data_IF_565346032852
#
_entry.id   IF_565346032852
#
_cell.length_a   1.000
_cell.length_b   1.000
_cell.length_c   1.000
_cell.angle_alpha   90.00
_cell.angle_beta   90.00
_cell.angle_gamma   90.00
#
_symmetry.space_group_name_H-M   'P 1'
#
loop_
_entity.id
_entity.type
_entity.pdbx_description
1 polymer ?
#
# COMPACT_ATOMS: atom_id res chain seq x y z
N UNK A 1 -29.50 -13.72 -19.08
CA UNK A 1 -27.88 -12.83 -19.24
C UNK A 1 -27.58 -12.43 -17.19
N UNK A 2 -26.41 -12.70 -17.30
CA UNK A 2 -25.82 -11.89 -15.53
C UNK A 2 -25.55 -10.37 -15.82
N UNK A 3 -26.81 -10.05 -14.43
CA UNK A 3 -26.44 -8.69 -14.04
C UNK A 3 -25.00 -8.63 -13.95
N UNK A 4 -24.47 -7.76 -14.45
CA UNK A 4 -22.90 -7.02 -14.17
C UNK A 4 -23.19 -6.27 -12.52
N UNK A 5 -22.68 -6.19 -11.67
CA UNK A 5 -22.57 -5.45 -10.67
C UNK A 5 -22.27 -3.98 -11.00
N UNK A 6 -22.92 -3.55 -10.21
CA UNK A 6 -22.50 -1.60 -10.38
C UNK A 6 -21.17 -1.47 -10.14
N UNK A 7 -20.92 -0.05 -10.83
CA UNK A 7 -18.99 0.14 -10.93
C UNK A 7 -19.24 1.13 -9.76
N UNK A 8 -20.18 1.37 -8.90
CA UNK A 8 -20.27 2.11 -7.48
C UNK A 8 -20.19 1.33 -6.34
N UNK A 9 -20.33 -0.31 -6.44
CA UNK A 9 -20.30 -1.35 -5.71
C UNK A 9 -18.91 -1.37 -5.84
N UNK A 10 -18.25 -2.05 -7.13
CA UNK A 10 -16.73 -1.95 -7.35
C UNK A 10 -15.89 -1.10 -6.69
N UNK A 11 -16.18 0.20 -6.74
CA UNK A 11 -15.06 1.75 -5.99
C UNK A 11 -15.49 1.41 -4.34
N UNK A 12 -16.79 1.14 -4.15
CA UNK A 12 -16.82 1.05 -2.50
C UNK A 12 -16.47 0.00 -2.03
N UNK A 13 -16.17 -0.95 -2.42
CA UNK A 13 -15.32 -2.02 -1.99
C UNK A 13 -13.74 -1.66 -2.08
N UNK A 14 -13.28 -1.12 -3.21
CA UNK A 14 -12.02 -0.45 -3.46
C UNK A 14 -11.47 0.11 -2.01
N UNK A 15 -12.46 1.46 -1.79
CA UNK A 15 -12.37 2.37 -1.10
C UNK A 15 -12.33 1.43 0.20
N UNK A 16 -13.55 0.29 0.59
CA UNK A 16 -13.50 -0.34 2.02
C UNK A 16 -11.98 -0.54 2.48
N UNK A 17 -11.37 -1.35 1.19
CA UNK A 17 -10.08 -1.79 1.84
C UNK A 17 -8.81 -1.33 1.45
N UNK A 18 -9.09 0.30 1.74
CA UNK A 18 -7.86 0.94 1.85
C UNK A 18 -8.24 1.51 3.51
N UNK A 19 -9.70 1.51 4.11
CA UNK A 19 -9.64 2.30 5.21
C UNK A 19 -8.83 2.21 6.28
N UNK A 20 -8.66 0.65 6.51
CA UNK A 20 -7.91 -0.33 7.33
C UNK A 20 -6.85 0.74 7.44
N UNK A 21 -6.20 1.14 7.05
CA UNK A 21 -4.48 2.01 7.49
C UNK A 21 -4.74 3.71 6.87
N UNK A 22 -5.34 3.93 6.26
CA UNK A 22 -5.67 5.59 5.94
C UNK A 22 -6.82 6.09 7.12
N UNK A 23 -7.45 5.38 8.01
CA UNK A 23 -7.82 6.22 9.06
C UNK A 23 -7.41 5.74 10.18
N UNK A 24 -6.55 4.87 10.43
CA UNK A 24 -5.41 5.11 11.92
C UNK A 24 -4.54 6.19 12.06
N UNK A 25 -3.85 6.33 10.64
CA UNK A 25 -2.64 7.03 11.06
C UNK A 25 -2.62 8.38 11.18
N UNK A 26 -3.58 9.32 10.99
CA UNK A 26 -3.69 10.73 11.72
C UNK A 26 -4.55 10.27 12.93
N UNK A 27 -5.12 9.23 13.50
CA UNK A 27 -5.26 8.91 14.98
C UNK A 27 -4.44 8.52 15.76
N UNK A 28 -3.40 8.08 15.32
CA UNK A 28 -2.17 6.90 16.33
C UNK A 28 -1.73 7.87 17.41
N UNK A 29 -1.58 9.62 17.49
CA UNK A 29 -0.96 9.67 18.83
C UNK A 29 -2.52 9.93 19.95
N UNK A 30 -3.21 10.17 19.21
CA UNK A 30 -4.86 10.68 20.46
C UNK A 30 -4.66 9.00 21.00
N UNK A 31 -4.76 8.02 20.24
CA UNK A 31 -5.42 6.31 20.41
C UNK A 31 -4.06 5.96 21.79
N UNK A 32 -2.53 6.70 21.21
CA UNK A 32 -1.65 5.97 22.04
C UNK A 32 -1.38 7.21 23.43
N UNK A 33 -2.24 8.55 23.59
CA UNK A 33 -2.76 9.08 24.79
C UNK A 33 -3.50 8.47 25.41
N UNK A 34 -5.12 7.95 24.67
CA UNK A 34 -6.08 7.68 25.45
C UNK A 34 -5.82 6.31 26.35
N UNK A 35 -4.82 5.16 25.78
CA UNK A 35 -4.36 4.47 26.57
C UNK A 35 -2.64 4.96 27.31
N UNK A 36 -2.64 5.42 27.89
CA UNK A 36 -1.36 6.08 28.21
C UNK A 36 -0.50 5.73 27.82
N UNK A 37 0.06 5.17 26.73
CA UNK A 37 1.05 4.50 26.11
C UNK A 37 2.23 5.21 25.67
N UNK A 38 3.28 4.70 25.07
CA UNK A 38 4.53 5.03 24.69
C UNK A 38 4.25 5.16 23.09
N UNK A 39 5.64 5.81 22.96
CA UNK A 39 5.56 5.85 20.90
C UNK A 39 5.94 4.80 20.56
N UNK A 40 6.58 3.74 20.96
CA UNK A 40 7.13 2.07 20.57
C UNK A 40 5.86 1.86 20.05
N UNK A 41 4.71 1.67 20.63
CA UNK A 41 3.58 0.66 20.28
C UNK A 41 2.77 1.46 19.10
N UNK A 42 3.48 2.84 18.90
CA UNK A 42 2.72 2.78 17.08
C UNK A 42 2.69 1.66 15.82
N UNK A 43 3.81 1.24 16.34
CA UNK A 43 4.47 0.11 15.11
C UNK A 43 3.45 -0.91 15.46
N UNK A 44 2.72 -1.35 16.60
CA UNK A 44 2.18 -2.44 17.02
C UNK A 44 0.40 -1.94 16.34
N UNK A 45 0.10 -0.64 16.19
CA UNK A 45 -1.42 -0.67 15.69
C UNK A 45 -1.41 -0.36 14.72
N UNK A 46 -0.29 -0.37 13.65
CA UNK A 46 -0.46 -0.27 12.24
C UNK A 46 0.17 -1.88 11.84
N UNK A 47 0.98 -2.59 12.01
CA UNK A 47 1.61 -3.62 11.79
C UNK A 47 0.25 -4.83 11.92
N UNK A 48 -0.64 -4.80 13.07
CA UNK A 48 -1.62 -5.76 13.66
C UNK A 48 -2.60 -6.07 12.05
N UNK A 49 -3.31 -4.37 11.78
CA UNK A 49 -3.68 -4.31 10.86
C UNK A 49 -3.74 -5.06 9.39
N UNK A 50 -2.36 -5.08 9.08
CA UNK A 50 -1.54 -5.64 8.27
C UNK A 50 -0.78 -7.19 8.12
N UNK A 51 -0.69 -7.88 9.49
CA UNK A 51 -0.72 -8.58 9.66
C UNK A 51 -1.01 -10.10 9.29
N UNK A 52 -2.53 -9.99 9.21
CA UNK A 52 -3.17 -11.21 8.77
C UNK A 52 -2.89 -11.08 7.23
N UNK A 53 -2.69 -9.85 6.29
CA UNK A 53 -2.73 -9.93 4.77
C UNK A 53 -1.77 -10.64 4.17
N UNK A 54 -1.16 -11.04 4.94
CA UNK A 54 0.36 -11.79 4.69
C UNK A 54 0.13 -13.35 3.87
N UNK A 55 -0.90 -13.79 5.01
CA UNK A 55 -1.12 -15.12 5.04
C UNK A 55 -2.48 -15.12 4.13
N UNK A 56 -3.39 -13.91 5.06
CA UNK A 56 -5.15 -14.35 4.43
C UNK A 56 -5.23 -14.05 2.70
N UNK A 57 -4.48 -12.88 2.20
CA UNK A 57 -4.79 -12.31 0.52
C UNK A 57 -4.55 -13.36 -0.24
N UNK A 58 -3.44 -14.55 -0.58
CA UNK A 58 -3.59 -15.66 -1.28
C UNK A 58 -4.49 -17.04 -0.87
N UNK A 59 -5.20 -16.75 0.47
CA UNK A 59 -6.03 -17.59 0.98
C UNK A 59 -7.37 -17.20 0.59
N UNK A 60 -7.76 -16.15 0.74
CA UNK A 60 -8.63 -15.35 0.27
C UNK A 60 -9.22 -15.38 -1.48
N UNK A 61 -7.96 -15.45 -2.14
CA UNK A 61 -8.04 -15.58 -3.55
C UNK A 61 -8.70 -16.95 -3.94
N UNK A 62 -7.72 -17.60 -3.09
CA UNK A 62 -8.32 -19.04 -3.55
C UNK A 62 -9.66 -19.85 -2.82
N UNK A 63 -10.32 -19.18 -2.14
CA UNK A 63 -11.57 -19.43 -1.58
C UNK A 63 -12.40 -18.64 -2.70
N UNK A 64 -12.06 -17.40 -2.83
CA UNK A 64 -12.90 -17.01 -4.14
C UNK A 64 -13.17 -17.73 -4.90
N UNK A 65 -12.07 -18.12 -5.68
CA UNK A 65 -11.92 -19.02 -6.61
C UNK A 65 -13.14 -20.78 -6.59
N UNK A 66 -12.83 -21.10 -5.29
CA UNK A 66 -14.09 -22.32 -5.08
C UNK A 66 -15.08 -21.92 -4.27
N UNK A 67 -15.55 -21.01 -3.57
CA UNK A 67 -16.65 -20.39 -3.38
C UNK A 67 -17.76 -19.98 -3.88
N UNK A 68 -16.84 -18.74 -4.82
CA UNK A 68 -17.69 -17.98 -5.37
C UNK A 68 -17.15 -16.29 -5.23
N UNK A 69 -17.23 -15.78 -5.65
CA UNK A 69 -16.71 -14.09 -4.99
C UNK A 69 -17.53 -13.67 -4.17
N UNK A 70 -19.17 -13.99 -4.36
CA UNK A 70 -20.21 -13.40 -3.76
C UNK A 70 -19.86 -13.71 -1.99
N UNK A 71 -19.69 -15.02 -1.57
CA UNK A 71 -19.54 -15.58 -0.59
C UNK A 71 -18.17 -15.02 0.08
N UNK A 72 -17.17 -15.33 -0.51
CA UNK A 72 -15.81 -14.85 0.14
C UNK A 72 -15.74 -13.04 0.10
N UNK A 73 -16.36 -12.44 -0.76
CA UNK A 73 -16.18 -10.77 -0.49
C UNK A 73 -17.68 -10.25 0.74
N UNK A 74 -18.17 -11.28 0.57
CA UNK A 74 -19.69 -10.76 1.64
C UNK A 74 -19.01 -11.24 2.99
N UNK A 75 -18.18 -12.40 3.73
CA UNK A 75 -17.78 -12.39 4.56
C UNK A 75 -16.12 -11.50 4.54
N UNK A 76 -15.68 -11.24 3.93
CA UNK A 76 -14.22 -9.95 3.97
C UNK A 76 -14.94 -8.77 4.89
N UNK A 77 -15.78 -8.19 3.96
CA UNK A 77 -16.57 -6.88 4.46
C UNK A 77 -17.27 -7.47 5.89
N UNK A 78 -18.07 -8.26 5.94
CA UNK A 78 -18.99 -8.65 7.30
C UNK A 78 -17.63 -8.90 8.59
N UNK A 79 -17.05 -9.53 8.03
CA UNK A 79 -15.42 -9.63 9.03
C UNK A 79 -14.81 -8.09 9.57
N UNK A 80 -14.50 -7.73 8.12
CA UNK A 80 -13.95 -5.91 8.24
C UNK A 80 -14.88 -4.99 9.13
N UNK A 81 -16.40 -5.21 8.80
CA UNK A 81 -16.84 -3.56 9.23
C UNK A 81 -17.11 -4.30 11.05
N UNK A 82 -17.11 -5.77 11.13
CA UNK A 82 -18.00 -6.19 12.80
C UNK A 82 -15.98 -5.81 13.60
N UNK A 83 -15.37 -6.06 12.90
CA UNK A 83 -14.13 -5.88 14.37
C UNK A 83 -13.81 -5.07 13.73
N UNK A 84 -13.73 -3.97 12.50
CA UNK A 84 -13.49 -2.64 12.37
C UNK A 84 -14.42 -1.76 13.57
N UNK A 85 -15.46 -2.10 13.76
CA UNK A 85 -16.35 -1.44 14.82
C UNK A 85 -15.88 -1.80 15.92
N UNK A 86 -15.82 -2.82 16.01
CA UNK A 86 -15.33 -3.14 17.56
C UNK A 86 -14.57 -2.67 18.15
N UNK A 87 -13.14 -2.19 16.92
CA UNK A 87 -11.92 -1.56 17.37
C UNK A 87 -12.46 0.26 17.93
N UNK A 88 -13.79 0.53 17.59
CA UNK A 88 -14.05 1.82 18.38
C UNK A 88 -14.86 1.10 19.47
N UNK A 89 -14.67 0.46 20.17
CA UNK A 89 -15.10 0.51 21.32
C UNK A 89 -14.57 -0.26 22.50
N UNK A 90 -13.42 -0.52 21.77
CA UNK A 90 -12.28 -1.25 22.74
C UNK A 90 -11.56 -0.54 23.68
N UNK A 91 -11.85 -1.41 25.01
CA UNK A 91 -11.82 -0.69 26.41
C UNK A 91 -10.51 -1.20 27.11
N UNK A 92 -9.64 -2.03 26.00
CA UNK A 92 -7.74 -1.93 25.98
C UNK A 92 -6.84 -1.62 24.83
N UNK A 93 -5.75 -1.79 24.77
CA UNK A 93 -5.08 -1.60 24.09
C UNK A 93 -4.78 -2.78 23.05
N UNK A 94 -5.28 -4.02 23.94
CA UNK A 94 -4.43 -5.36 23.32
C UNK A 94 -6.12 -6.11 23.07
N UNK A 95 -7.14 -5.54 23.72
CA UNK A 95 -8.43 -5.45 22.73
C UNK A 95 -8.18 -5.10 21.72
N UNK A 96 -8.06 -3.53 21.61
CA UNK A 96 -7.67 -3.14 20.10
C UNK A 96 -7.17 -3.92 19.30
N UNK A 97 -5.98 -3.97 19.84
CA UNK A 97 -4.76 -4.97 18.88
C UNK A 97 -5.84 -5.83 18.00
N UNK A 98 -6.05 -7.09 19.17
CA UNK A 98 -6.93 -8.20 18.59
C UNK A 98 -8.21 -7.62 17.43
N UNK A 99 -8.89 -6.18 18.05
CA UNK A 99 -9.63 -6.51 16.78
C UNK A 99 -9.54 -5.91 15.65
N UNK A 100 -8.06 -5.20 15.46
CA UNK A 100 -7.48 -4.66 14.63
C UNK A 100 -7.07 -6.16 13.27
N UNK A 101 -6.50 -6.76 14.13
CA UNK A 101 -5.68 -8.34 13.74
C UNK A 101 -7.25 -8.69 13.02
N UNK A 102 -8.27 -8.87 13.54
CA UNK A 102 -9.60 -9.39 13.13
C UNK A 102 -9.64 -8.61 11.80
N UNK A 103 -9.51 -7.14 12.07
CA UNK A 103 -10.31 -6.44 10.75
C UNK A 103 -9.28 -6.73 9.83
N UNK A 104 -7.98 -7.03 9.64
CA UNK A 104 -7.08 -7.06 9.25
C UNK A 104 -7.06 -8.46 8.11
N UNK A 105 -7.72 -9.58 8.74
CA UNK A 105 -8.59 -10.64 7.78
C UNK A 105 -9.45 -10.33 6.62
N UNK A 106 -10.70 -9.20 7.09
CA UNK A 106 -12.04 -9.20 6.26
C UNK A 106 -10.60 -8.44 5.51
N UNK A 107 -9.91 -7.31 5.59
CA UNK A 107 -9.39 -6.27 4.40
C UNK A 107 -8.79 -6.66 3.67
N UNK A 108 -7.86 -7.76 4.23
CA UNK A 108 -6.57 -8.67 2.75
C UNK A 108 -7.09 -8.85 1.65
N UNK A 109 -8.04 -9.28 0.93
CA UNK A 109 -8.79 -9.51 -0.40
C UNK A 109 -9.06 -8.40 -1.03
N UNK A 110 -9.73 -7.40 -0.44
CA UNK A 110 -10.48 -6.43 -0.61
C UNK A 110 -10.63 -5.82 -2.22
N UNK A 111 -9.45 -5.21 -2.11
CA UNK A 111 -8.79 -4.37 -3.15
C UNK A 111 -8.64 -5.49 -4.16
N UNK A 112 -7.86 -6.46 -4.08
CA UNK A 112 -7.73 -7.50 -5.08
C UNK A 112 -8.89 -7.90 -5.62
N UNK A 113 -10.06 -8.46 -4.87
CA UNK A 113 -11.34 -8.76 -5.08
C UNK A 113 -11.94 -7.99 -6.23
N UNK A 114 -11.71 -6.78 -5.92
CA UNK A 114 -12.52 -5.63 -6.88
C UNK A 114 -12.00 -5.18 -8.39
N UNK A 115 -10.63 -5.75 -8.00
CA UNK A 115 -9.71 -5.86 -9.97
C UNK A 115 -10.50 -7.05 -10.40
N UNK A 116 -10.22 -8.28 -9.44
CA UNK A 116 -10.81 -9.62 -10.20
C UNK A 116 -12.65 -9.75 -10.80
N UNK A 117 -13.46 -8.70 -9.88
CA UNK A 117 -14.86 -8.42 -10.26
C UNK A 117 -15.12 -7.57 -11.75
N UNK A 118 -13.98 -7.05 -12.02
CA UNK A 118 -13.36 -6.17 -13.46
C UNK A 118 -13.31 -7.38 -14.18
N UNK A 119 -12.45 -7.85 -13.82
CA UNK A 119 -11.95 -8.89 -14.60
C UNK A 119 -12.85 -9.80 -15.11
N UNK A 120 -13.71 -10.27 -13.98
CA UNK A 120 -14.63 -11.45 -14.60
C UNK A 120 -15.99 -10.58 -15.58
N UNK A 121 -16.17 -9.58 -15.29
CA UNK A 121 -17.22 -9.09 -15.97
C UNK A 121 -17.23 -8.11 -17.48
N UNK A 122 -16.02 -7.75 -17.31
CA UNK A 122 -15.56 -6.91 -18.70
C UNK A 122 -14.51 -7.43 -19.22
N UNK A 123 -14.08 -7.27 -20.36
CA UNK A 123 -12.98 -7.36 -21.32
C UNK A 123 -12.21 -6.51 -22.52
N UNK A 124 -11.30 -6.76 -22.97
CA UNK A 124 -10.64 -5.69 -23.89
C UNK A 124 -10.33 -4.42 -23.19
N UNK A 125 -10.82 -2.92 -24.33
CA UNK A 125 -10.39 -2.41 -23.68
C UNK A 125 -11.64 -1.74 -22.98
N UNK A 126 -12.75 -2.24 -22.84
CA UNK A 126 -13.55 -1.59 -21.14
C UNK A 126 -12.80 -1.93 -20.15
N UNK A 127 -12.33 -3.48 -20.10
CA UNK A 127 -11.83 -3.85 -18.79
C UNK A 127 -10.42 -3.42 -18.25
N UNK A 128 -9.63 -2.54 -19.01
CA UNK A 128 -8.43 -1.81 -18.73
C UNK A 128 -8.79 -0.61 -18.47
N UNK A 129 -10.20 0.08 -19.16
CA UNK A 129 -10.72 1.69 -18.90
C UNK A 129 -11.12 1.14 -17.70
N UNK A 130 -11.71 0.01 -16.89
CA UNK A 130 -12.29 0.12 -15.88
C UNK A 130 -11.05 0.02 -14.50
N UNK A 131 -10.14 -0.77 -14.78
CA UNK A 131 -8.90 -0.89 -13.91
C UNK A 131 -8.59 0.48 -13.49
N UNK A 132 -8.31 1.22 -14.78
CA UNK A 132 -7.91 2.38 -14.55
C UNK A 132 -8.34 3.27 -13.46
N UNK A 133 -9.70 3.53 -14.09
CA UNK A 133 -10.63 3.90 -12.97
C UNK A 133 -10.71 3.43 -11.89
N UNK A 134 -11.07 2.22 -11.65
CA UNK A 134 -11.12 1.75 -10.05
C UNK A 134 -9.02 2.00 -9.31
N UNK A 135 -8.15 2.76 -10.07
CA UNK A 135 -6.65 2.72 -9.55
C UNK A 135 -7.07 4.54 -9.40
N UNK A 136 -8.10 4.76 -10.24
CA UNK A 136 -8.17 6.43 -9.58
C UNK A 136 -8.63 6.42 -8.58
N UNK A 137 -10.02 5.99 -8.18
CA UNK A 137 -10.83 5.78 -7.52
C UNK A 137 -9.61 5.29 -5.97
N UNK A 138 -8.97 4.31 -6.05
CA UNK A 138 -7.80 4.05 -4.34
C UNK A 138 -7.09 5.09 -4.57
N UNK A 139 -6.21 5.93 -5.33
CA UNK A 139 -5.57 7.38 -5.20
C UNK A 139 -6.37 7.95 -4.86
N UNK A 140 -7.56 8.59 -5.29
CA UNK A 140 -8.27 9.71 -4.54
C UNK A 140 -8.83 8.99 -2.94
N UNK A 141 -8.87 7.82 -2.71
CA UNK A 141 -9.07 7.36 -1.61
C UNK A 141 -7.98 7.63 -0.63
N UNK A 142 -6.51 6.99 -0.99
CA UNK A 142 -5.41 7.09 -0.65
C UNK A 142 -5.46 8.49 -0.10
N UNK A 143 -5.76 9.97 -0.94
CA UNK A 143 -5.49 10.93 -0.54
C UNK A 143 -6.20 11.32 0.45
N UNK A 144 -7.74 11.42 0.52
CA UNK A 144 -8.74 12.03 0.96
C UNK A 144 -9.09 11.18 2.26
N UNK A 145 -9.13 10.17 2.63
CA UNK A 145 -9.21 9.59 3.69
C UNK A 145 -8.34 9.72 5.05
N UNK A 146 -7.34 9.87 5.05
CA UNK A 146 -5.90 10.41 5.91
C UNK A 146 -6.91 12.17 6.55
N UNK A 147 -7.23 13.08 5.52
CA UNK A 147 -7.34 14.33 5.69
C UNK A 147 -8.78 14.16 6.40
N UNK A 148 -10.13 13.32 6.10
CA UNK A 148 -11.30 13.02 6.79
C UNK A 148 -11.12 12.52 7.79
N UNK A 149 -10.13 11.72 8.58
CA UNK A 149 -9.81 10.48 9.38
C UNK A 149 -9.12 11.60 10.59
N UNK A 150 -8.38 12.92 10.20
CA UNK A 150 -7.36 13.75 10.67
C UNK A 150 -8.98 14.84 11.74
N UNK A 151 -9.67 15.37 10.84
CA UNK A 151 -10.73 16.24 10.82
C UNK A 151 -11.72 15.69 11.66
N UNK A 152 -12.28 14.53 11.46
CA UNK A 152 -13.52 13.67 12.32
C UNK A 152 -12.53 12.88 14.04
N UNK A 153 -11.30 12.58 13.74
CA UNK A 153 -10.63 12.81 14.91
C UNK A 153 -10.22 13.96 15.99
N UNK A 154 -10.42 15.26 15.28
CA UNK A 154 -10.02 16.25 15.99
C UNK A 154 -11.36 16.81 16.45
N UNK A 155 -12.12 16.60 16.03
CA UNK A 155 -13.68 17.16 15.91
C UNK A 155 -14.48 16.26 17.06
N UNK A 156 -14.60 14.64 17.11
CA UNK A 156 -15.01 13.47 17.76
C UNK A 156 -14.40 12.75 18.31
N UNK A 157 -12.87 12.58 18.23
CA UNK A 157 -12.14 11.89 18.92
C UNK A 157 -12.15 10.24 18.08
N UNK A 158 -10.93 10.19 17.82
CA UNK A 158 -10.73 8.50 16.91
C UNK A 158 -11.53 7.05 17.09
N UNK A 159 -12.77 7.29 18.51
CA UNK A 159 -13.51 5.90 18.75
C UNK A 159 -14.62 6.62 17.23
N UNK A 160 -14.78 7.51 17.13
CA UNK A 160 -15.79 8.02 16.12
C UNK A 160 -15.40 7.93 14.64
N UNK A 161 -14.08 8.02 15.09
CA UNK A 161 -13.66 7.67 13.66
C UNK A 161 -13.56 6.26 13.21
N UNK A 162 -13.16 5.77 13.85
CA UNK A 162 -12.89 3.79 13.78
C UNK A 162 -14.67 3.18 13.48
N UNK A 163 -15.64 3.81 14.08
CA UNK A 163 -16.49 3.98 13.88
C UNK A 163 -17.19 3.69 12.00
N UNK A 164 -16.55 4.30 11.87
CA UNK A 164 -16.53 4.56 9.90
C UNK A 164 -16.83 3.21 8.98
N UNK A 165 -15.61 2.16 10.26
CA UNK A 165 -15.37 1.06 9.26
C UNK A 165 -16.63 -0.05 9.49
N UNK A 166 -17.96 0.30 9.82
CA UNK A 166 -19.12 -0.25 10.24
C UNK A 166 -20.17 0.00 9.00
N UNK A 167 -19.00 0.94 7.99
CA UNK A 167 -19.99 1.11 6.47
C UNK A 167 -19.83 -0.04 5.61
N UNK A 168 -18.82 -1.25 6.25
CA UNK A 168 -18.45 -2.10 5.31
C UNK A 168 -19.74 -2.77 5.80
N UNK A 169 -20.16 -2.85 6.63
CA UNK A 169 -21.61 -4.13 6.49
C UNK A 169 -22.67 -3.57 5.75
N UNK A 170 -22.88 -2.69 5.30
CA UNK A 170 -23.68 -2.12 4.42
C UNK A 170 -23.21 -2.88 3.16
N UNK A 171 -21.81 -2.40 2.75
CA UNK A 171 -21.07 -2.85 1.76
C UNK A 171 -21.56 -4.54 1.41
N UNK A 172 -21.39 -5.42 2.79
CA UNK A 172 -21.67 -7.11 2.57
C UNK A 172 -22.99 -6.83 2.30
N UNK A 173 -23.77 -6.55 2.73
CA UNK A 173 -25.42 -6.48 2.73
C UNK A 173 -25.59 -6.22 0.97
N UNK A 174 -25.01 -4.92 0.41
CA UNK A 174 -24.93 -4.70 -0.86
C UNK A 174 -24.14 -6.18 -1.84
N UNK A 175 -23.09 -6.59 -1.02
CA UNK A 175 -22.49 -7.77 -2.30
C UNK A 175 -23.36 -9.09 -2.26
N UNK A 176 -23.98 -9.51 -1.65
CA UNK A 176 -24.82 -10.78 -0.95
C UNK A 176 -26.00 -10.41 -2.19
N UNK A 177 -26.92 -9.03 -2.47
CA UNK A 177 -27.70 -8.98 -3.25
C UNK A 177 -27.19 -8.69 -4.84
N UNK A 178 -26.20 -8.04 -4.75
CA UNK A 178 -25.79 -7.23 -5.93
C UNK A 178 -24.76 -8.65 -7.18
N UNK A 179 -24.07 -9.59 -6.54
CA UNK A 179 -23.27 -10.27 -6.46
C UNK A 179 -23.70 -11.65 -7.35
N UNK A 180 -23.06 -12.28 -8.24
CA UNK A 180 -24.03 -13.46 -9.02
C UNK A 180 -23.29 -14.92 -7.68
N UNK A 181 -24.64 -16.09 -7.19
CA UNK A 181 -23.55 -17.04 -6.27
C UNK A 181 -22.87 -18.02 -7.34
N UNK A 182 -22.49 -17.48 -8.55
CA UNK A 182 -21.54 -18.54 -9.35
C UNK A 182 -20.21 -19.01 -9.20
N UNK A 183 -19.72 -20.50 -8.92
CA UNK A 183 -18.66 -20.16 -8.50
C UNK A 183 -18.02 -21.01 -9.86
N UNK A 184 -16.75 -20.44 -10.16
CA UNK A 184 -15.78 -21.05 -11.14
C UNK A 184 -16.05 -21.98 -10.94
N UNK A 185 -15.45 -22.66 -12.63
CA UNK A 185 -15.49 -24.06 -13.08
C UNK A 185 -14.27 -24.59 -12.65
N UNK A 186 -12.80 -24.40 -12.61
CA UNK A 186 -11.53 -24.94 -12.50
C UNK A 186 -10.48 -24.01 -11.92
N UNK A 187 -10.83 -24.47 -10.22
CA UNK A 187 -9.76 -23.31 -9.37
C UNK A 187 -8.24 -23.77 -9.42
N UNK A 188 -7.69 -22.92 -10.26
CA UNK A 188 -5.59 -23.36 -9.66
C UNK A 188 -5.34 -24.00 -9.17
N UNK A 189 -3.96 -24.83 -9.48
CA UNK A 189 -3.77 -26.04 -7.97
C UNK A 189 -2.61 -24.86 -7.40
N UNK A 190 -2.84 -24.62 -6.18
CA UNK A 190 -1.54 -23.90 -5.39
C UNK A 190 -0.10 -24.79 -5.46
N UNK A 191 -0.29 -25.61 -5.33
CA UNK A 191 1.04 -26.39 -5.68
C UNK A 191 2.06 -26.04 -6.54
N UNK A 192 1.45 -25.80 -8.20
CA UNK A 192 1.80 -25.39 -9.30
C UNK A 192 2.68 -23.73 -9.15
N UNK A 193 1.70 -23.32 -8.46
CA UNK A 193 2.01 -21.35 -8.24
C UNK A 193 3.22 -21.33 -7.56
N UNK A 194 3.48 -22.28 -6.71
CA UNK A 194 4.72 -22.36 -5.33
C UNK A 194 6.33 -22.52 -6.31
N UNK A 195 5.76 -23.91 -7.36
CA UNK A 195 6.70 -24.38 -8.04
C UNK A 195 7.24 -22.96 -9.11
N UNK A 196 6.38 -22.43 -9.63
CA UNK A 196 6.53 -21.43 -10.43
C UNK A 196 7.48 -20.01 -10.37
N UNK A 197 6.47 -19.61 -8.75
CA UNK A 197 7.28 -18.58 -8.14
C UNK A 197 8.90 -18.83 -7.92
N UNK A 198 9.17 -19.64 -7.68
CA UNK A 198 10.64 -20.25 -7.05
C UNK A 198 11.40 -20.34 -8.49
N UNK A 199 11.01 -20.33 -9.66
CA UNK A 199 11.64 -20.32 -11.16
C UNK A 199 11.63 -18.64 -11.47
N UNK A 200 10.90 -17.82 -10.61
CA UNK A 200 10.65 -16.40 -11.41
C UNK A 200 11.65 -15.96 -10.61
N UNK A 201 11.82 -16.29 -9.11
CA UNK A 201 12.71 -15.76 -8.33
C UNK A 201 14.43 -15.71 -8.60
N UNK A 202 14.62 -16.50 -9.29
CA UNK A 202 15.82 -17.02 -9.89
C UNK A 202 16.54 -15.43 -10.88
N UNK A 203 15.33 -14.74 -11.43
CA UNK A 203 15.60 -13.21 -12.30
C UNK A 203 16.07 -12.75 -11.51
N UNK A 204 17.45 -11.92 -12.14
CA UNK A 204 17.92 -10.89 -11.05
C UNK A 204 17.62 -9.45 -10.95
N UNK A 205 16.86 -9.03 -11.98
CA UNK A 205 16.23 -8.06 -12.80
C UNK A 205 14.91 -7.80 -11.48
N UNK A 206 13.94 -9.18 -11.55
CA UNK A 206 13.16 -9.37 -10.46
C UNK A 206 13.16 -9.56 -9.24
N UNK A 207 14.23 -9.82 -8.87
CA UNK A 207 14.86 -10.14 -6.93
C UNK A 207 14.87 -8.42 -6.51
N UNK A 208 15.72 -7.76 -8.10
CA UNK A 208 16.28 -6.60 -7.46
C UNK A 208 14.78 -5.84 -7.37
N UNK A 209 13.94 -6.01 -7.84
CA UNK A 209 12.60 -5.04 -7.91
C UNK A 209 11.95 -5.29 -6.85
N UNK A 210 11.75 -6.44 -6.30
CA UNK A 210 11.15 -7.62 -5.39
C UNK A 210 11.77 -6.74 -3.77
N UNK A 211 12.83 -6.95 -3.46
CA UNK A 211 13.73 -6.34 -2.74
C UNK A 211 13.41 -4.90 -2.86
N UNK A 212 13.59 -3.81 -3.46
CA UNK A 212 13.72 -2.65 -3.79
C UNK A 212 11.72 -2.25 -3.21
N UNK A 213 10.87 -3.01 -3.55
CA UNK A 213 9.30 -3.18 -3.44
C UNK A 213 9.41 -3.28 -2.30
N UNK A 214 9.73 -4.75 -1.38
CA UNK A 214 9.72 -4.89 0.05
C UNK A 214 10.31 -3.54 0.80
N UNK A 215 11.60 -2.84 0.74
CA UNK A 215 12.16 -1.74 0.88
C UNK A 215 11.36 -0.90 1.51
N UNK A 216 10.30 -0.53 -0.15
CA UNK A 216 9.56 0.71 -0.41
C UNK A 216 8.74 0.64 0.66
N UNK A 217 7.96 -0.31 0.85
CA UNK A 217 7.01 -0.57 1.65
C UNK A 217 6.74 -0.38 3.09
N UNK A 218 8.29 -1.17 3.66
CA UNK A 218 8.75 -0.72 5.07
C UNK A 218 8.94 0.75 5.25
N UNK A 219 9.69 1.33 4.06
CA UNK A 219 10.03 3.07 4.06
C UNK A 219 8.54 3.35 4.63
N UNK A 220 7.62 3.28 3.74
CA UNK A 220 6.07 3.89 3.54
C UNK A 220 5.46 3.57 5.16
N UNK A 221 5.32 2.59 5.38
CA UNK A 221 4.56 1.94 6.17
C UNK A 221 4.91 2.12 7.76
N UNK A 222 6.68 1.89 7.65
CA UNK A 222 7.42 2.08 9.12
C UNK A 222 7.22 3.62 9.34
N UNK A 223 8.33 4.48 8.42
CA UNK A 223 8.81 6.14 8.69
C UNK A 223 7.25 6.83 8.34
N UNK A 224 6.35 6.78 7.36
CA UNK A 224 5.89 7.24 6.67
C UNK A 224 4.26 7.57 7.62
N UNK A 225 3.89 6.48 7.54
CA UNK A 225 2.62 6.21 8.01
C UNK A 225 2.61 5.89 9.78
N UNK A 226 3.49 5.19 10.08
CA UNK A 226 3.81 4.83 11.42
C UNK A 226 4.49 6.33 12.42
N UNK A 227 5.69 7.02 11.73
CA UNK A 227 6.42 7.72 12.49
C UNK A 227 5.96 9.01 12.16
N UNK A 228 6.01 9.54 11.10
CA UNK A 228 5.37 10.81 10.85
C UNK A 228 4.05 11.13 11.42
N UNK A 229 2.82 10.94 12.10
CA UNK A 229 1.90 11.31 12.72
C UNK A 229 2.59 11.86 13.96
N UNK A 230 3.19 10.54 14.70
CA UNK A 230 3.75 10.86 16.21
C UNK A 230 4.58 11.86 16.28
N UNK A 231 5.62 12.03 15.17
CA UNK A 231 6.85 13.13 15.30
C UNK A 231 5.72 14.63 15.20
N UNK A 232 5.15 14.71 14.07
CA UNK A 232 3.99 15.50 13.99
C UNK A 232 3.17 16.36 15.21
N UNK A 233 2.70 15.38 15.94
CA UNK A 233 1.83 15.83 17.25
C UNK A 233 3.00 16.08 17.97
N UNK A 234 4.62 15.37 18.45
CA UNK A 234 5.34 15.70 19.17
C UNK A 234 6.34 16.59 19.60
N UNK A 235 6.70 16.72 18.11
CA UNK A 235 7.59 17.93 18.01
C UNK A 235 6.91 19.13 17.53
N UNK A 236 6.07 19.40 16.77
CA UNK A 236 5.16 20.31 16.38
C UNK A 236 4.06 20.24 16.87
N UNK A 237 3.41 20.12 17.83
CA UNK A 237 2.09 20.01 18.76
C UNK A 237 1.28 19.65 17.70
N UNK A 238 1.00 19.17 16.80
CA UNK A 238 -0.17 19.22 15.54
C UNK A 238 -0.95 18.43 16.13
N UNK A 239 -2.27 18.85 16.13
CA UNK A 239 -4.06 17.98 16.03
C UNK A 239 -4.02 17.10 15.12
N UNK A 240 -4.88 16.29 14.85
CA UNK A 240 -5.33 14.94 14.43
C UNK A 240 -5.50 15.88 12.77
N UNK A 241 -6.42 16.50 12.60
CA UNK A 241 -6.40 17.26 11.38
C UNK A 241 -5.30 17.88 10.85
N UNK A 242 -4.64 18.73 11.01
CA UNK A 242 -3.28 19.25 10.84
C UNK A 242 -2.68 17.74 10.17
N UNK A 243 -2.55 16.95 11.04
CA UNK A 243 -1.99 15.53 10.76
C UNK A 243 -2.32 15.02 9.71
N UNK A 244 -3.94 14.76 9.62
CA UNK A 244 -4.26 14.54 8.39
C UNK A 244 -3.89 15.05 7.04
N UNK A 245 -3.93 16.37 7.21
CA UNK A 245 -3.84 17.08 6.07
C UNK A 245 -2.09 16.74 5.59
N UNK A 246 -1.23 16.77 6.39
CA UNK A 246 0.36 16.79 5.88
C UNK A 246 0.58 15.18 5.33
N UNK A 247 -0.58 14.43 6.13
CA UNK A 247 -0.41 13.09 5.27
C UNK A 247 -0.73 12.62 4.15
N UNK A 248 -1.84 13.50 3.80
CA UNK A 248 -2.57 13.29 2.42
C UNK A 248 -1.61 14.24 1.08
N UNK A 249 -1.19 15.61 2.11
CA UNK A 249 -0.31 16.23 0.51
C UNK A 249 0.47 15.08 -0.47
N UNK A 250 1.10 14.40 -0.04
CA UNK A 250 2.20 13.07 -0.55
C UNK A 250 1.59 12.95 -1.85
N UNK A 251 -0.07 12.66 -1.67
CA UNK A 251 -0.75 11.75 -2.69
C UNK A 251 -1.08 12.99 -4.25
N UNK A 252 -0.75 14.07 -4.09
CA UNK A 252 -0.80 15.29 -5.57
C UNK A 252 0.13 14.57 -5.78
N UNK A 253 1.42 14.93 -5.41
CA UNK A 253 2.74 15.56 -6.41
C UNK A 253 3.15 13.64 -6.60
N UNK A 254 2.62 12.70 -5.84
CA UNK A 254 2.47 10.83 -6.29
C UNK A 254 1.85 10.71 -7.61
N UNK A 255 0.67 11.22 -7.57
CA UNK A 255 -0.12 11.37 -8.69
C UNK A 255 0.50 12.15 -10.41
N UNK A 256 1.16 13.06 -9.86
CA UNK A 256 1.79 13.87 -10.94
C UNK A 256 2.64 13.50 -11.39
N UNK A 257 3.41 12.56 -10.60
CA UNK A 257 5.10 12.28 -10.93
C UNK A 257 4.84 10.62 -11.65
N UNK A 258 3.72 10.53 -11.11
CA UNK A 258 3.04 8.59 -11.53
C UNK A 258 2.35 8.86 -13.01
N UNK A 259 1.81 10.19 -13.50
CA UNK A 259 1.25 10.56 -14.72
C UNK A 259 2.43 10.69 -15.47
N UNK A 260 3.27 11.56 -15.60
CA UNK A 260 4.63 11.72 -16.23
C UNK A 260 5.78 10.48 -16.17
N UNK A 261 5.41 9.63 -15.72
CA UNK A 261 6.75 8.66 -15.82
C UNK A 261 6.66 7.63 -16.71
N UNK A 262 5.52 7.68 -18.29
CA UNK A 262 5.84 7.13 -19.26
C UNK A 262 7.12 8.29 -20.19
N UNK A 263 6.69 9.73 -19.77
CA UNK A 263 7.32 10.59 -20.61
C UNK A 263 8.94 10.58 -19.65
N UNK A 264 9.05 10.49 -18.50
CA UNK A 264 10.38 10.33 -18.05
C UNK A 264 11.27 9.19 -18.37
N UNK A 265 10.74 8.00 -18.74
CA UNK A 265 10.85 6.98 -19.51
C UNK A 265 11.45 6.70 -21.12
N UNK A 266 10.78 7.85 -21.56
CA UNK A 266 11.45 8.37 -22.72
C UNK A 266 12.50 9.12 -22.52
N UNK A 267 13.05 9.73 -21.88
CA UNK A 267 13.74 10.75 -21.44
C UNK A 267 14.86 9.72 -20.57
N UNK A 268 14.59 9.19 -20.14
CA UNK A 268 15.69 8.19 -18.60
C UNK A 268 15.32 6.99 -18.68
N UNK A 269 16.71 6.43 -18.44
CA UNK A 269 16.69 4.89 -18.11
C UNK A 269 15.78 4.65 -16.64
N UNK A 270 14.88 3.41 -16.73
CA UNK A 270 14.80 2.92 -15.40
C UNK A 270 15.26 3.01 -14.65
N UNK A 271 16.80 2.26 -14.67
CA UNK A 271 17.68 2.38 -13.29
C UNK A 271 17.97 4.15 -13.07
N UNK A 272 18.12 4.93 -13.97
CA UNK A 272 18.03 6.77 -13.26
C UNK A 272 16.85 7.20 -12.72
N UNK A 273 15.63 6.35 -12.96
CA UNK A 273 14.34 7.20 -12.09
C UNK A 273 14.54 6.80 -11.06
N UNK A 274 15.21 4.86 -11.06
CA UNK A 274 15.11 4.28 -9.47
C UNK A 274 16.27 5.08 -8.72
N UNK A 275 17.35 5.14 -8.82
CA UNK A 275 18.41 6.56 -8.58
C UNK A 275 17.58 7.53 -8.14
N UNK A 276 17.27 8.65 -9.36
CA UNK A 276 16.62 9.88 -8.91
C UNK A 276 15.34 9.60 -8.09
N UNK A 277 14.92 8.97 -7.88
CA UNK A 277 13.51 8.82 -6.40
C UNK A 277 13.88 8.83 -5.36
N UNK A 278 14.82 7.38 -4.87
CA UNK A 278 15.62 6.61 -3.87
C UNK A 278 16.38 8.34 -3.36
N UNK A 279 17.03 8.75 -4.07
CA UNK A 279 17.80 10.17 -3.32
C UNK A 279 16.78 11.06 -3.14
N UNK A 280 15.63 11.44 -4.04
CA UNK A 280 15.12 12.59 -3.29
C UNK A 280 13.99 11.53 -1.96
N UNK A 281 13.96 10.60 -1.81
CA UNK A 281 13.52 9.93 -0.51
C UNK A 281 14.57 9.87 0.79
N UNK A 282 15.56 9.54 0.49
CA UNK A 282 16.83 10.01 1.42
C UNK A 282 16.30 11.19 2.02
N UNK A 283 16.53 11.89 1.28
CA UNK A 283 16.68 13.83 1.56
C UNK A 283 15.49 13.96 2.13
N UNK A 284 14.16 13.29 1.65
CA UNK A 284 12.89 13.99 2.43
C UNK A 284 12.58 13.11 3.54
N UNK A 285 13.62 12.37 4.12
CA UNK A 285 13.53 11.60 5.65
C UNK A 285 14.74 12.40 6.46
N UNK A 286 15.67 12.45 6.01
CA UNK A 286 16.64 13.18 6.48
C UNK A 286 16.35 14.59 6.85
N UNK A 287 15.54 15.41 6.11
CA UNK A 287 14.62 16.60 6.17
C UNK A 287 13.32 16.31 7.41
N UNK A 288 12.93 15.60 6.90
CA UNK A 288 11.97 15.51 8.57
C UNK A 288 12.43 14.85 9.59
N UNK A 289 13.61 14.30 9.54
CA UNK A 289 14.23 13.93 10.68
C UNK A 289 14.65 14.56 11.56
N UNK A 290 15.08 16.29 11.15
CA UNK A 290 16.32 16.84 11.24
C UNK A 290 15.65 18.35 11.18
N UNK A 291 14.04 18.60 10.76
CA UNK A 291 13.56 19.73 11.05
C UNK A 291 12.76 20.02 11.97
N UNK A 292 12.59 21.17 12.44
CA UNK A 292 11.74 22.36 13.26
C UNK A 292 11.15 23.05 12.95
N UNK A 293 10.87 23.02 11.43
CA UNK A 293 10.47 24.19 10.35
C UNK A 293 9.03 23.77 10.17
N UNK A 294 8.03 24.25 10.27
CA UNK A 294 6.42 23.31 9.11
C UNK A 294 6.90 23.44 7.67
N UNK A 295 6.85 24.48 7.70
CA UNK A 295 7.12 24.55 5.48
C UNK A 295 8.11 23.71 4.96
N UNK A 296 9.48 23.30 6.14
CA UNK A 296 9.99 22.41 5.74
C UNK A 296 9.45 21.16 5.51
N UNK A 297 8.61 20.34 6.52
CA UNK A 297 7.86 19.48 6.77
C UNK A 297 7.29 19.38 5.62
N UNK A 298 6.08 20.22 5.03
CA UNK A 298 5.38 20.60 3.80
C UNK A 298 6.84 20.58 2.90
N UNK A 299 7.66 20.70 2.21
CA UNK A 299 8.35 20.97 1.24
C UNK A 299 8.47 18.83 1.36
N UNK A 300 9.24 18.57 2.68
CA UNK A 300 9.90 17.19 2.61
C UNK A 300 8.83 15.60 2.53
N UNK A 301 7.78 16.18 2.91
CA UNK A 301 6.35 15.43 2.39
C UNK A 301 6.12 15.65 0.61
N UNK A 302 5.82 16.36 0.01
CA UNK A 302 6.03 16.43 -1.29
C UNK A 302 7.13 15.52 -2.14
N UNK A 303 8.25 15.86 -1.36
CA UNK A 303 9.32 15.12 -2.26
C UNK A 303 9.09 13.73 -2.18
N UNK A 304 8.92 13.57 -0.57
CA UNK A 304 7.96 11.78 -0.35
C UNK A 304 7.54 11.49 -1.56
N UNK A 305 6.24 12.14 -1.53
CA UNK A 305 4.93 11.82 -2.79
C UNK A 305 5.65 11.71 -3.90
N UNK A 306 6.52 12.64 -4.74
CA UNK A 306 7.07 12.36 -5.67
C UNK A 306 8.11 11.22 -5.71
N UNK A 307 8.67 10.88 -4.78
CA UNK A 307 9.41 9.30 -4.92
C UNK A 307 8.47 8.31 -5.05
N UNK A 308 7.49 8.04 -3.91
CA UNK A 308 6.27 7.01 -4.42
C UNK A 308 6.05 6.91 -5.41
N UNK A 309 5.18 8.39 -5.76
CA UNK A 309 4.43 8.30 -6.70
C UNK A 309 5.72 7.76 -8.36
N UNK A 310 7.06 7.98 -8.62
CA UNK A 310 8.05 7.33 -9.12
C UNK A 310 8.35 5.97 -8.82
N UNK A 311 8.64 5.69 -7.24
CA UNK A 311 9.57 4.64 -7.16
C UNK A 311 7.92 3.18 -7.32
N UNK A 312 6.70 3.11 -7.06
CA UNK A 312 6.33 1.67 -7.05
C UNK A 312 5.80 1.71 -8.42
N UNK A 313 5.57 2.78 -9.05
CA UNK A 313 4.79 2.11 -10.68
C UNK A 313 5.97 1.36 -11.24
N UNK A 314 7.58 2.36 -11.20
CA UNK A 314 8.34 1.51 -12.16
C UNK A 314 8.87 0.39 -11.35
N UNK A 315 9.15 0.23 -10.17
CA UNK A 315 9.39 -1.20 -9.57
C UNK A 315 8.54 -2.16 -9.94
N UNK A 316 7.11 -1.94 -10.07
CA UNK A 316 5.63 -2.82 -10.94
C UNK A 316 6.12 -2.92 -12.33
N UNK A 317 6.61 -2.03 -12.92
CA UNK A 317 6.94 -1.78 -14.77
C UNK A 317 8.46 -2.90 -14.66
N UNK A 318 8.95 -2.75 -13.81
CA UNK A 318 10.29 -3.78 -14.35
C UNK A 318 10.14 -5.03 -14.09
N UNK A 319 9.41 -5.21 -12.66
CA UNK A 319 8.47 -6.55 -12.53
C UNK A 319 8.13 -7.28 -13.45
N UNK A 320 7.40 -6.83 -13.79
CA UNK A 320 5.80 -7.26 -15.51
C UNK A 320 6.97 -7.69 -16.06
N UNK A 321 7.76 -6.43 -16.67
CA UNK A 321 8.92 -6.25 -18.47
C UNK A 321 9.56 -7.65 -18.10
N UNK A 322 10.23 -8.18 -16.69
CA UNK A 322 10.96 -9.41 -16.78
C UNK A 322 10.59 -10.68 -16.40
N UNK A 323 8.71 -10.45 -16.50
CA UNK A 323 7.98 -11.72 -16.06
C UNK A 323 7.80 -12.76 -17.42
N UNK A 324 7.93 -13.75 -17.55
CA UNK A 324 7.41 -14.74 -18.61
C UNK A 324 5.58 -14.45 -18.44
N UNK A 325 5.28 -14.52 -20.12
CA UNK A 325 3.76 -13.85 -19.58
C UNK A 325 2.79 -14.93 -19.22
N UNK A 326 3.39 -16.81 -19.22
CA UNK A 326 2.89 -17.89 -18.27
C UNK A 326 2.94 -17.65 -16.84
N UNK A 327 3.53 -17.16 -16.03
CA UNK A 327 3.95 -16.76 -14.99
C UNK A 327 3.66 -15.10 -14.29
N UNK A 328 3.08 -14.65 -15.42
CA UNK A 328 2.62 -12.57 -14.81
C UNK A 328 1.93 -12.76 -13.62
N UNK A 329 1.22 -13.84 -13.52
CA UNK A 329 -0.31 -14.36 -12.90
C UNK A 329 0.88 -14.07 -11.22
N UNK A 330 2.02 -15.35 -10.83
CA UNK A 330 2.60 -15.39 -9.90
C UNK A 330 3.40 -14.09 -9.69
N UNK A 331 4.04 -13.56 -10.48
CA UNK A 331 4.86 -12.37 -10.07
C UNK A 331 4.35 -11.24 -9.34
N UNK A 332 2.62 -10.76 -9.85
CA UNK A 332 2.15 -10.03 -9.28
C UNK A 332 1.80 -10.52 -7.63
N UNK A 333 1.51 -12.38 -7.41
CA UNK A 333 1.36 -12.53 -5.90
C UNK A 333 2.23 -12.38 -5.59
N UNK A 334 3.88 -12.75 -5.96
CA UNK A 334 4.88 -12.73 -5.49
C UNK A 334 5.00 -10.97 -4.75
N UNK A 335 4.89 -10.28 -5.66
CA UNK A 335 4.81 -8.87 -5.61
C UNK A 335 4.09 -8.01 -4.26
N UNK A 336 2.62 -8.77 -3.98
CA UNK A 336 1.85 -8.57 -3.04
C UNK A 336 2.24 -9.24 -2.03
N UNK A 337 2.59 -10.16 -1.98
CA UNK A 337 3.47 -10.86 -0.36
C UNK A 337 4.67 -10.06 -0.37
N UNK A 338 4.96 -9.71 -0.49
CA UNK A 338 6.80 -8.72 -0.32
C UNK A 338 6.28 -7.57 -0.13
N UNK A 339 5.30 -6.63 -0.59
CA UNK A 339 4.47 -5.57 -0.04
C UNK A 339 3.98 -5.54 0.90
N UNK A 340 2.96 -6.84 1.16
CA UNK A 340 2.44 -7.17 2.79
C UNK A 340 3.51 -7.35 3.22
N UNK A 341 4.55 -7.89 3.56
CA UNK A 341 5.60 -8.28 4.55
C UNK A 341 6.24 -6.88 4.83
N UNK A 342 6.42 -5.55 3.65
CA UNK A 342 6.85 -4.89 4.23
C UNK A 342 5.91 -3.67 5.12
N UNK A 343 4.85 -4.10 4.89
CA UNK A 343 3.98 -2.96 5.22
C UNK A 343 3.65 -3.68 7.25
N UNK A 344 4.01 -4.60 7.38
CA UNK A 344 4.02 -5.19 8.53
C UNK A 344 5.23 -5.04 9.31
N UNK A 345 6.37 -5.60 8.63
CA UNK A 345 7.85 -5.45 9.10
C UNK A 345 8.05 -4.23 9.53
N UNK A 346 7.81 -3.29 8.49
CA UNK A 346 8.29 -1.78 8.09
C UNK A 346 7.85 -0.16 9.82
N UNK A 347 6.31 -0.70 10.57
CA UNK A 347 5.89 -0.20 11.09
C UNK A 347 6.51 -1.34 12.75
N UNK A 348 6.73 -2.28 12.84
CA UNK A 348 7.15 -3.04 14.17
C UNK A 348 9.12 -2.04 13.74
N UNK A 349 9.93 -2.23 13.25
CA UNK A 349 10.87 -1.58 12.91
C UNK A 349 10.99 -0.09 13.68
N UNK A 350 10.20 0.39 12.80
CA UNK A 350 9.68 2.07 13.41
C UNK A 350 9.49 1.90 14.73
N UNK A 351 8.96 1.55 15.28
CA UNK A 351 8.24 1.33 16.44
C UNK A 351 9.32 0.96 17.72
N UNK A 352 10.08 -0.01 17.15
CA UNK A 352 11.16 -0.26 18.52
C UNK A 352 12.28 0.98 18.04
N UNK A 353 12.60 1.76 17.09
CA UNK A 353 13.49 2.65 16.71
C UNK A 353 13.18 3.63 17.35
N UNK A 354 11.23 4.36 17.44
CA UNK A 354 11.31 5.05 17.97
C UNK A 354 11.30 5.04 19.61
N UNK A 355 11.14 4.10 20.41
CA UNK A 355 11.08 3.70 21.69
C UNK A 355 12.55 4.21 22.02
N UNK A 356 13.43 3.76 21.42
CA UNK A 356 15.67 3.86 21.10
C UNK A 356 15.79 5.32 21.16
N UNK A 357 15.41 6.14 19.96
CA UNK A 357 15.72 6.95 19.02
C UNK A 357 15.31 8.06 19.33
N UNK A 358 13.56 8.27 20.05
CA UNK A 358 12.89 9.02 19.08
C UNK A 358 12.05 9.52 18.04
N UNK A 359 11.66 10.45 17.48
CA UNK A 359 11.13 10.22 15.99
C UNK A 359 11.78 10.74 15.56
N UNK A 360 12.78 11.92 15.59
CA UNK A 360 13.48 12.69 14.74
C UNK A 360 14.95 11.96 14.34
N UNK A 361 15.50 11.30 15.28
CA UNK A 361 16.71 10.12 14.77
C UNK A 361 16.33 8.83 14.06
N UNK A 362 14.79 8.54 14.11
CA UNK A 362 14.50 7.34 13.72
C UNK A 362 14.34 7.74 12.24
N UNK A 363 13.87 8.97 11.88
CA UNK A 363 13.69 9.17 10.26
C UNK A 363 15.14 9.21 9.72
N UNK A 364 16.30 9.88 10.73
CA UNK A 364 17.73 9.77 10.12
C UNK A 364 18.06 8.53 9.92
N UNK A 365 17.70 7.80 11.17
CA UNK A 365 18.23 5.93 10.96
C UNK A 365 17.59 5.44 9.57
N UNK A 366 16.36 5.38 9.54
CA UNK A 366 15.35 5.20 8.51
C UNK A 366 15.86 5.41 7.21
N UNK A 367 16.48 6.24 6.66
CA UNK A 367 16.93 7.00 5.77
C UNK A 367 17.76 5.85 4.76
N UNK A 368 18.27 5.06 5.65
CA UNK A 368 19.06 4.21 5.58
C UNK A 368 18.29 2.98 4.10
N UNK A 369 17.37 3.34 4.78
CA UNK A 369 16.79 1.99 3.87
C UNK A 369 16.32 2.70 2.22
N UNK A 370 16.04 3.52 2.58
CA UNK A 370 15.99 4.63 1.04
C UNK A 370 17.26 4.56 0.25
N UNK A 371 18.21 4.43 1.34
CA UNK A 371 19.65 4.90 0.95
C UNK A 371 20.02 2.86 -0.10
N UNK A 372 19.51 2.08 1.04
CA UNK A 372 19.69 0.63 0.47
C UNK A 372 19.19 0.46 -0.70
N UNK A 373 17.98 1.09 -0.99
CA UNK A 373 17.18 0.95 -2.43
C UNK A 373 18.02 1.90 -3.87
N UNK A 374 18.44 3.12 -3.25
CA UNK A 374 19.80 3.75 -4.37
C UNK A 374 20.35 2.95 -4.55
N UNK A 375 21.63 2.03 -3.28
CA UNK A 375 22.32 0.80 -3.40
C UNK A 375 22.18 0.17 -4.86
N UNK A 376 21.00 -0.32 -4.66
CA UNK A 376 20.11 -2.18 -5.29
C UNK A 376 20.06 -1.00 -6.55
N UNK A 377 20.02 0.55 -6.99
CA UNK A 377 19.80 1.32 -7.84
C UNK A 377 21.08 1.33 -8.71
N UNK A 378 21.89 1.58 -8.19
CA UNK A 378 23.35 1.84 -8.63
C UNK A 378 24.60 0.80 -8.81
N UNK A 379 24.05 -0.64 -7.72
CA UNK A 379 24.69 -1.69 -8.56
C UNK A 379 23.88 -2.90 -9.05
N UNK A 380 22.50 -2.81 -8.97
CA UNK A 380 21.53 -3.78 -9.32
C UNK A 380 21.44 -3.97 -11.09
N UNK A 381 21.12 -4.89 -11.68
CA UNK A 381 20.96 -5.71 -12.55
C UNK A 381 19.54 -4.41 -13.58
N UNK A 382 19.56 -2.89 -13.02
CA UNK A 382 18.26 -2.52 -13.24
C UNK A 382 18.67 -1.92 -15.19
N UNK A 383 18.09 -1.81 -16.13
CA UNK A 383 18.03 -1.90 -17.42
C UNK A 383 18.03 -0.47 -17.70
N UNK A 384 19.57 -0.20 -18.41
CA UNK A 384 19.99 1.52 -18.57
C UNK A 384 20.00 2.07 -20.00
N UNK A 385 18.70 1.35 -20.62
CA UNK A 385 18.03 1.47 -21.66
C UNK A 385 17.03 2.61 -21.91
N UNK A 386 16.56 3.58 -22.81
CA UNK A 386 15.39 4.49 -22.54
C UNK A 386 14.49 3.64 -23.08
N UNK A 387 13.46 3.71 -23.24
CA UNK A 387 11.86 3.15 -23.65
C UNK A 387 12.30 3.98 -25.45
N UNK A 388 12.23 3.47 -26.33
CA UNK A 388 12.54 4.02 -27.93
C UNK A 388 13.59 4.17 -28.42
N UNK A 389 14.59 4.09 -27.36
CA UNK A 389 16.24 4.30 -28.07
C UNK A 389 16.21 2.97 -28.56
N UNK A 390 16.58 2.78 -30.14
CA UNK A 390 17.40 1.71 -30.77
C UNK A 390 18.61 1.56 -30.21
N UNK A 391 19.29 0.05 -29.79
CA UNK A 391 20.24 -0.25 -28.87
C UNK A 391 21.30 0.50 -30.48
N UNK A 392 22.26 1.23 -29.91
CA UNK A 392 23.47 1.64 -30.86
C UNK A 392 24.08 0.06 -31.16
N UNK A 393 24.27 0.05 -32.34
CA UNK A 393 24.58 -1.28 -33.12
C UNK A 393 26.18 -1.76 -32.56
N UNK A 394 25.90 -2.98 -31.99
CA UNK A 394 27.49 -3.77 -32.74
C UNK A 394 26.53 -4.08 -34.01
N UNK A 395 27.24 -3.46 -35.35
CA UNK A 395 27.38 -3.83 -36.51
C UNK A 395 28.22 -5.55 -36.52
N UNK A 396 27.34 -6.71 -36.95
CA UNK A 396 28.55 -7.37 -37.13
C UNK A 396 29.72 -7.32 -38.07
N UNK A 397 31.09 -7.41 -37.97
CA UNK A 397 31.73 -7.09 -38.84
C UNK A 397 31.79 -8.29 -39.30
N UNK A 398 31.68 -8.24 -41.09
CA UNK A 398 32.51 -9.26 -42.05
C UNK A 398 33.66 -9.09 -41.66
N UNK A 399 33.15 -10.91 -42.08
CA UNK A 399 34.93 -11.23 -42.23
C UNK A 399 34.37 -12.91 -42.54
#
# INVERSE_FOLDING_TARGET
MSRRPPLAFIFTVTLTGILSNTLVTPAIPDILSDFGLSRDQAGLLVATGSLAGIVIAPVAGFLADRFGRRVVLTVCLGIFGVFGGMTALAPSFELLLLARFLQGVGSAALVNLAVVLIGDNWSGADRTRLIGRNSAVLTVGLASMPLLSGAITEAAGWRVTFAIYTVALGTAAAAWVVLDGRRPVDPPHVREQVGEALVVLKRPVLRASLLSGLLVFIAIFGLFLTVLPVHLAEVFGMEAGARGLLISLPAVTATLASFNLGRMRTLASARTVVIFSSIVLVVAYVTLGLTTTVAVVVVATLMYGTSEGLLIPMLQDLTMGDAPDEHRAVVIAVWVGFARLGQTVGPLLAGVAMGFLGTGPTFVAGSAIAGLILLVGLLGPFPRTRVGGTPVGRSPSAG
#
